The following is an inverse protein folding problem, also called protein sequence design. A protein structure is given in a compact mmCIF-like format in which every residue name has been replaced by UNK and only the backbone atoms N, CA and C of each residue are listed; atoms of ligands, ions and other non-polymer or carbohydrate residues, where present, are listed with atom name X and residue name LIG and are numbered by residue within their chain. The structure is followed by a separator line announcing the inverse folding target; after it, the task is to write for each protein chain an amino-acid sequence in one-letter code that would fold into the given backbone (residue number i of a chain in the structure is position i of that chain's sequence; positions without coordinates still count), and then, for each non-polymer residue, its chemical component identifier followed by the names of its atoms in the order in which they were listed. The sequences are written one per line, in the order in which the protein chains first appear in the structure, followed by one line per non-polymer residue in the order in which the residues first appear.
data_IF_067079107055
#
_entry.id   IF_067079107055
#
_cell.length_a   1.000
_cell.length_b   1.000
_cell.length_c   1.000
_cell.angle_alpha   90.00
_cell.angle_beta   90.00
_cell.angle_gamma   90.00
#
_symmetry.space_group_name_H-M   'P 1'
#
loop_
_entity.id
_entity.type
_entity.pdbx_description
1 polymer ?
#
# COMPACT_ATOMS: atom_id res chain seq x y z
N UNK A 1 -19.07 23.66 9.12
CA UNK A 1 -18.41 23.06 10.08
C UNK A 1 -17.90 21.83 10.33
N UNK A 2 -17.77 21.28 9.85
CA UNK A 2 -17.87 19.21 10.41
C UNK A 2 -16.46 18.74 10.96
N UNK A 3 -16.37 18.76 12.26
CA UNK A 3 -15.16 18.21 12.60
C UNK A 3 -14.70 17.13 12.15
N UNK A 4 -13.52 17.71 10.71
CA UNK A 4 -12.51 16.17 10.43
C UNK A 4 -12.90 15.41 11.18
N UNK A 5 -13.03 14.09 11.12
CA UNK A 5 -12.77 12.72 12.11
C UNK A 5 -10.83 12.82 12.08
N UNK A 6 -10.01 12.22 13.20
CA UNK A 6 -9.02 12.23 12.90
C UNK A 6 -8.60 11.60 11.35
N UNK A 7 -7.32 11.89 10.92
CA UNK A 7 -6.67 10.68 9.89
C UNK A 7 -6.59 9.58 10.25
N UNK A 8 -6.77 8.46 9.26
CA UNK A 8 -6.88 7.19 9.45
C UNK A 8 -7.07 6.05 8.24
N UNK A 9 -6.41 4.82 8.44
CA UNK A 9 -7.05 3.81 7.03
C UNK A 9 -8.27 3.92 6.85
N UNK A 10 -8.80 4.00 5.78
CA UNK A 10 -9.96 3.73 4.76
C UNK A 10 -9.60 2.45 4.27
N UNK A 11 -10.35 1.54 4.39
CA UNK A 11 -11.03 0.35 3.24
C UNK A 11 -11.46 0.49 2.11
N UNK A 12 -10.85 0.93 0.91
CA UNK A 12 -10.99 0.75 -0.20
C UNK A 12 -11.45 -0.71 -1.05
N UNK A 13 -11.03 -1.54 -0.97
CA UNK A 13 -11.08 -3.15 -1.36
C UNK A 13 -11.31 -3.84 -0.37
N UNK A 14 -12.61 -4.60 -0.27
CA UNK A 14 -12.93 -5.64 0.50
C UNK A 14 -13.11 -6.84 -0.13
N UNK A 15 -12.20 -8.44 0.27
CA UNK A 15 -12.53 -9.47 0.09
C UNK A 15 -13.32 -10.06 0.63
N UNK A 16 -14.70 -10.47 0.35
CA UNK A 16 -15.69 -11.38 0.80
C UNK A 16 -14.98 -12.94 0.94
N UNK A 17 -15.16 -13.73 2.15
CA UNK A 17 -14.16 -14.82 2.54
C UNK A 17 -15.33 -15.94 1.74
N UNK A 18 -16.63 -15.82 2.17
CA UNK A 18 -17.25 -16.75 1.70
C UNK A 18 -17.55 -17.21 0.30
N UNK A 19 -17.12 -16.16 -0.89
CA UNK A 19 -17.62 -16.12 -2.13
C UNK A 19 -16.36 -15.79 -3.06
N UNK A 20 -15.32 -15.55 -2.30
CA UNK A 20 -14.05 -14.95 -2.68
C UNK A 20 -14.14 -13.61 -3.70
N UNK A 21 -15.16 -12.85 -3.33
CA UNK A 21 -15.82 -11.67 -4.24
C UNK A 21 -15.24 -10.18 -3.90
N UNK A 22 -14.39 -9.17 -4.28
CA UNK A 22 -14.26 -8.59 -4.18
C UNK A 22 -14.83 -7.24 -4.64
N UNK A 23 -15.16 -6.13 -3.53
CA UNK A 23 -16.07 -5.04 -3.76
C UNK A 23 -15.32 -3.86 -3.40
N UNK A 24 -14.97 -3.05 -3.92
CA UNK A 24 -14.86 -1.44 -3.93
C UNK A 24 -15.66 -0.72 -3.22
N UNK A 25 -15.10 -0.02 -2.47
CA UNK A 25 -16.14 1.39 -1.72
C UNK A 25 -15.69 2.70 -2.46
N UNK A 26 -16.24 3.06 -3.61
CA UNK A 26 -15.85 4.02 -4.73
C UNK A 26 -16.25 4.95 -3.74
N UNK A 27 -17.33 5.21 -2.51
CA UNK A 27 -17.59 6.74 -2.34
C UNK A 27 -16.14 6.79 -1.30
N UNK A 28 -15.82 5.88 -0.58
CA UNK A 28 -14.20 6.23 0.23
C UNK A 28 -13.51 6.87 -0.57
N UNK A 29 -13.17 5.82 -1.61
CA UNK A 29 -12.14 6.47 -2.79
C UNK A 29 -12.37 7.70 -3.07
N UNK A 30 -13.48 8.09 -3.65
CA UNK A 30 -13.73 9.51 -4.12
C UNK A 30 -13.63 10.46 -2.62
N UNK A 31 -13.98 10.01 -1.66
CA UNK A 31 -13.58 10.72 -0.64
C UNK A 31 -12.23 11.15 -0.55
N UNK A 32 -11.59 10.57 -0.44
CA UNK A 32 -9.93 10.76 -0.26
C UNK A 32 -9.12 11.48 -1.62
N UNK A 33 -9.59 10.88 -2.99
CA UNK A 33 -9.33 11.24 -4.10
C UNK A 33 -9.46 12.48 -4.78
N UNK A 34 -10.81 12.41 -4.64
CA UNK A 34 -11.17 13.79 -4.98
C UNK A 34 -12.17 14.87 -4.79
N UNK A 35 -11.19 15.20 -3.30
CA UNK A 35 -11.57 16.54 -2.56
C UNK A 35 -10.59 17.42 -3.22
N UNK A 36 -11.53 18.65 -3.25
CA UNK A 36 -11.06 19.72 -4.06
C UNK A 36 -9.57 20.02 -4.19
N UNK A 37 -8.85 19.87 -2.72
CA UNK A 37 -7.52 20.54 -2.89
C UNK A 37 -6.49 19.18 -3.68
N UNK A 38 -6.66 17.78 -4.02
CA UNK A 38 -5.77 16.89 -4.35
C UNK A 38 -6.30 16.86 -6.04
N UNK A 39 -7.50 16.66 -6.15
CA UNK A 39 -8.41 16.22 -7.49
C UNK A 39 -7.81 16.13 -8.35
N UNK A 40 -7.33 17.36 -9.16
CA UNK A 40 -6.46 17.89 -9.91
C UNK A 40 -5.13 18.03 -10.00
N UNK A 41 -4.55 17.03 -9.12
CA UNK A 41 -2.99 16.70 -9.19
C UNK A 41 -2.28 15.49 -9.33
N UNK A 42 -1.08 15.74 -10.08
CA UNK A 42 -0.55 14.53 -10.13
C UNK A 42 -0.76 13.84 -8.87
N UNK A 43 -0.72 12.28 -8.77
CA UNK A 43 -0.81 11.67 -7.83
C UNK A 43 0.29 10.62 -7.75
N UNK A 44 0.82 10.40 -6.32
CA UNK A 44 2.17 9.24 -6.37
C UNK A 44 1.29 8.24 -5.68
N UNK A 45 1.39 7.08 -5.91
CA UNK A 45 1.01 5.90 -4.84
C UNK A 45 1.80 5.11 -4.89
N UNK A 46 1.95 5.00 -3.31
CA UNK A 46 2.99 4.16 -2.65
C UNK A 46 2.18 3.07 -2.25
N UNK A 47 2.78 1.94 -2.28
CA UNK A 47 2.01 0.74 -2.38
C UNK A 47 2.68 0.00 -1.32
N UNK A 48 2.93 -0.76 -0.06
CA UNK A 48 3.36 -2.12 0.44
C UNK A 48 2.60 -3.50 0.14
N UNK A 49 3.28 -4.37 -0.87
CA UNK A 49 2.53 -5.93 -0.74
C UNK A 49 3.73 -6.59 -0.37
N UNK A 50 3.47 -8.10 -0.06
CA UNK A 50 4.20 -9.20 -0.01
C UNK A 50 3.73 -10.26 1.31
N UNK A 51 4.39 -10.91 1.41
CA UNK A 51 3.57 -11.72 2.40
C UNK A 51 3.39 -11.62 3.88
N UNK A 52 2.09 -12.37 3.51
CA UNK A 52 1.68 -12.31 5.50
C UNK A 52 2.83 -12.23 6.88
N UNK A 53 2.27 -11.05 7.68
CA UNK A 53 3.27 -10.70 8.82
C UNK A 53 4.71 -11.04 8.72
N UNK A 54 5.12 -9.90 7.62
CA UNK A 54 6.30 -9.59 7.24
C UNK A 54 6.46 -8.34 7.79
N UNK A 55 5.45 -7.04 8.65
CA UNK A 55 5.31 -5.82 8.94
C UNK A 55 5.26 -4.69 8.06
N UNK A 56 4.50 -5.07 7.25
CA UNK A 56 3.97 -4.31 5.98
C UNK A 56 3.36 -2.57 6.49
N UNK A 57 2.40 -3.18 7.36
CA UNK A 57 1.55 -1.53 7.78
C UNK A 57 2.82 -1.11 8.85
N UNK A 58 3.50 -1.91 9.84
CA UNK A 58 4.43 -1.19 10.45
C UNK A 58 5.40 -0.19 9.32
N UNK A 59 5.88 -1.04 8.76
CA UNK A 59 7.20 0.22 7.66
C UNK A 59 6.32 1.13 6.94
N UNK A 60 4.72 0.85 6.58
CA UNK A 60 4.02 2.04 6.26
C UNK A 60 3.63 3.23 7.03
N UNK A 61 3.66 2.71 8.41
CA UNK A 61 3.71 3.86 9.56
C UNK A 61 4.68 4.86 9.82
N UNK A 62 5.83 4.65 9.72
CA UNK A 62 7.46 5.04 9.52
C UNK A 62 7.37 6.23 8.60
N UNK A 63 6.78 5.93 7.44
CA UNK A 63 6.60 6.38 6.43
C UNK A 63 5.30 7.79 6.72
N UNK A 64 4.29 7.33 7.30
CA UNK A 64 3.31 8.22 7.71
C UNK A 64 4.06 9.55 8.93
N UNK A 65 4.44 8.74 9.81
CA UNK A 65 5.41 9.73 10.74
C UNK A 65 6.51 10.59 10.17
N UNK A 66 6.87 9.81 8.45
CA UNK A 66 8.04 10.95 8.36
C UNK A 66 6.99 12.07 7.21
N UNK A 67 6.00 11.58 6.72
CA UNK A 67 5.52 12.67 6.23
C UNK A 67 4.59 13.50 6.67
N UNK A 68 3.91 13.12 7.75
CA UNK A 68 3.72 14.26 9.14
C UNK A 68 5.07 15.11 9.35
N UNK A 69 6.31 14.59 10.06
CA UNK A 69 7.73 15.24 10.25
C UNK A 69 8.41 15.82 9.18
N UNK A 70 8.10 15.77 8.11
CA UNK A 70 9.11 15.80 6.71
C UNK A 70 10.07 17.06 6.87
N UNK A 71 9.97 18.35 8.04
CA UNK A 71 10.65 19.69 7.99
C UNK A 71 11.56 19.53 9.53
N UNK A 72 11.10 18.29 10.35
CA UNK A 72 11.63 18.14 11.54
C UNK A 72 12.94 17.69 11.28
N UNK A 73 14.14 17.97 12.70
CA UNK A 73 15.40 17.24 12.25
C UNK A 73 15.39 16.03 13.00
N UNK A 74 14.60 15.08 13.98
CA UNK A 74 13.95 14.35 14.34
C UNK A 74 12.56 13.53 14.07
N UNK A 75 12.60 13.43 12.73
CA UNK A 75 11.21 13.20 12.06
C UNK A 75 10.91 11.97 12.96
N UNK A 76 11.60 11.08 12.92
CA UNK A 76 11.70 9.34 13.66
C UNK A 76 10.81 9.09 14.68
N UNK A 77 10.66 10.56 15.40
CA UNK A 77 10.25 10.62 16.68
C UNK A 77 11.11 10.16 18.15
N UNK A 78 10.59 9.92 19.57
CA UNK A 78 11.31 9.58 20.38
C UNK A 78 11.26 7.98 20.80
N UNK A 79 12.40 7.51 21.35
CA UNK A 79 12.56 5.82 21.52
C UNK A 79 11.24 5.45 22.14
N UNK A 80 10.41 6.14 22.87
CA UNK A 80 8.79 5.52 24.03
C UNK A 80 8.30 6.06 23.20
N UNK A 81 8.36 6.92 21.71
CA UNK A 81 7.02 7.44 21.62
C UNK A 81 6.13 5.87 21.03
N UNK A 82 4.71 5.97 20.79
CA UNK A 82 4.24 4.70 20.25
C UNK A 82 4.16 5.08 18.66
N UNK A 83 4.35 3.77 17.88
CA UNK A 83 3.95 4.10 16.43
C UNK A 83 2.17 4.08 15.83
N UNK A 84 1.42 4.63 15.28
CA UNK A 84 0.31 5.25 15.60
C UNK A 84 0.01 5.45 13.64
N UNK A 85 -0.90 4.30 13.17
CA UNK A 85 -1.46 4.33 11.67
C UNK A 85 -2.07 3.83 11.10
N UNK A 86 -1.85 2.69 10.00
CA UNK A 86 -2.80 1.68 10.06
C UNK A 86 -2.47 0.13 10.81
N UNK A 87 -3.55 0.17 10.79
CA UNK A 87 -3.69 -1.55 12.03
C UNK A 87 -2.42 -1.97 11.93
N UNK A 88 -1.79 -2.39 12.97
CA UNK A 88 -0.25 -3.28 13.20
C UNK A 88 -0.34 -4.03 15.03
N UNK A 89 -0.90 -5.39 14.22
CA UNK A 89 -0.43 -6.37 15.95
C UNK A 89 0.18 -7.85 15.84
N UNK A 90 0.88 -7.79 16.64
CA UNK A 90 1.35 -9.09 16.74
C UNK A 90 0.79 -10.35 17.48
N UNK A 91 1.18 -11.40 16.83
CA UNK A 91 -0.03 -12.77 16.78
C UNK A 91 0.12 -13.52 15.33
N UNK A 92 -0.38 -14.40 15.50
CA UNK A 92 -0.92 -15.41 14.27
C UNK A 92 -1.90 -14.61 12.94
N UNK A 93 -2.76 -14.19 13.64
CA UNK A 93 -4.45 -13.46 12.80
C UNK A 93 -4.10 -12.78 11.32
N UNK A 94 -5.28 -12.58 10.39
CA UNK A 94 -4.72 -11.59 9.61
C UNK A 94 -5.36 -10.31 10.51
N UNK A 95 -4.60 -8.97 9.89
CA UNK A 95 -5.32 -7.40 10.11
C UNK A 95 -5.65 -7.09 9.39
N UNK A 96 -4.74 -6.65 8.34
CA UNK A 96 -5.56 -6.32 6.93
C UNK A 96 -5.99 -7.06 5.81
N UNK A 97 -6.94 -6.73 5.56
CA UNK A 97 -8.12 -7.56 4.88
C UNK A 97 -7.64 -6.56 2.98
N UNK A 98 -8.00 -7.03 2.39
CA UNK A 98 -8.01 -6.18 0.68
C UNK A 98 -6.93 -4.99 0.98
N UNK A 99 -7.47 -3.91 0.21
CA UNK A 99 -6.58 -2.80 0.04
C UNK A 99 -7.33 -1.31 1.11
N UNK A 100 -6.21 -0.92 1.93
CA UNK A 100 -6.49 0.01 2.81
C UNK A 100 -5.74 1.70 1.80
N UNK A 101 -6.34 2.41 2.10
CA UNK A 101 -5.79 4.26 1.77
C UNK A 101 -5.51 4.79 3.31
N UNK A 102 -4.22 5.62 3.19
CA UNK A 102 -4.65 6.71 4.32
C UNK A 102 -5.57 7.65 3.88
N UNK A 103 -6.56 8.26 4.70
CA UNK A 103 -7.36 9.17 4.42
C UNK A 103 -6.99 10.69 4.17
N UNK A 104 -5.62 10.81 4.76
CA UNK A 104 -4.92 11.66 4.44
C UNK A 104 -4.30 11.90 3.00
N UNK A 105 -4.08 12.60 1.58
CA UNK A 105 -3.36 12.52 0.86
C UNK A 105 -2.27 13.94 1.24
N UNK A 106 -1.21 13.62 1.21
CA UNK A 106 0.04 14.50 1.60
C UNK A 106 0.38 15.18 -0.03
N UNK A 107 0.62 16.67 0.19
CA UNK A 107 0.68 17.95 -0.57
C UNK A 107 2.77 17.47 -0.29
N UNK A 108 3.76 17.22 -2.10
CA UNK A 108 4.88 17.25 -1.65
C UNK A 108 4.87 18.02 -2.94
N UNK A 109 6.17 18.89 -2.25
CA UNK A 109 6.69 19.86 -3.89
C UNK A 109 7.76 19.29 -4.04
N UNK A 110 7.55 19.01 -5.51
CA UNK A 110 8.84 18.41 -5.77
C UNK A 110 10.73 19.53 -6.30
N UNK A 111 11.53 18.95 -6.32
CA UNK A 111 12.34 20.14 -7.17
C UNK A 111 12.26 20.88 -7.57
N UNK A 112 11.44 20.69 -9.16
CA UNK A 112 11.12 21.72 -10.06
C UNK A 112 9.79 22.40 -9.61
N UNK A 113 9.45 22.97 -8.26
CA UNK A 113 8.47 23.70 -8.01
C UNK A 113 7.03 23.14 -8.39
N UNK A 114 7.09 21.69 -8.90
CA UNK A 114 5.74 21.33 -8.76
C UNK A 114 5.17 20.77 -8.00
N UNK A 115 3.79 20.35 -7.69
CA UNK A 115 3.31 19.77 -6.36
C UNK A 115 2.50 18.55 -6.77
N UNK A 116 2.75 17.33 -6.02
CA UNK A 116 2.10 15.87 -6.12
C UNK A 116 1.68 15.46 -5.02
N UNK A 117 0.17 14.82 -5.13
CA UNK A 117 -0.24 14.83 -4.31
C UNK A 117 0.06 12.92 -3.94
N UNK A 118 0.43 12.93 -2.86
CA UNK A 118 1.10 11.39 -2.27
C UNK A 118 0.10 10.46 -1.26
N UNK A 119 -0.23 9.54 -1.86
CA UNK A 119 -0.71 8.23 -1.02
C UNK A 119 -0.41 7.11 -0.67
N UNK A 120 -0.71 6.81 0.70
CA UNK A 120 -0.11 5.38 1.17
C UNK A 120 -0.90 4.49 0.77
N UNK A 121 -0.89 3.17 0.56
CA UNK A 121 -1.10 2.26 0.29
C UNK A 121 -0.95 1.11 0.97
N UNK A 122 -1.73 0.18 1.96
CA UNK A 122 -1.69 -0.86 2.52
C UNK A 122 -2.26 -1.96 1.86
N UNK A 123 -1.84 -3.34 1.71
CA UNK A 123 -2.46 -4.87 1.17
C UNK A 123 -2.23 -5.76 2.03
N UNK A 124 -3.16 -6.33 2.01
CA UNK A 124 -3.79 -7.54 2.85
C UNK A 124 -2.70 -8.83 2.43
N UNK A 125 -1.89 -9.15 3.35
CA UNK A 125 -0.64 -10.06 3.07
C UNK A 125 -0.82 -11.01 2.74
N UNK A 126 0.20 -11.58 1.43
CA UNK A 126 -0.51 -12.95 0.58
C UNK A 126 -0.05 -14.08 0.92
N UNK A 127 -1.05 -15.19 1.19
CA UNK A 127 -0.71 -16.34 1.75
C UNK A 127 -0.87 -16.82 3.04
N UNK A 128 -1.75 -16.19 3.88
CA UNK A 128 -2.52 -16.17 4.84
C UNK A 128 -3.20 -17.56 4.96
N UNK A 129 -3.93 -18.11 5.73
CA UNK A 129 -4.42 -19.55 6.16
C UNK A 129 -5.90 -19.44 5.35
N UNK A 130 -6.55 -18.24 5.27
CA UNK A 130 -7.83 -18.16 5.12
C UNK A 130 -8.50 -17.67 3.25
N UNK A 131 -6.70 -16.93 2.78
CA UNK A 131 -7.20 -16.79 1.03
C UNK A 131 -6.57 -17.44 0.41
N UNK A 132 -7.33 -17.15 -1.11
CA UNK A 132 -7.20 -17.98 -2.22
C UNK A 132 -5.88 -17.76 -2.54
N UNK A 133 -5.26 -18.53 -3.30
CA UNK A 133 -3.72 -17.80 -4.51
C UNK A 133 -4.24 -16.73 -5.48
N UNK A 134 -5.62 -17.21 -5.75
CA UNK A 134 -6.38 -15.96 -6.62
C UNK A 134 -6.55 -14.82 -5.79
N UNK A 135 -7.25 -14.58 -4.45
CA UNK A 135 -7.10 -13.44 -3.46
C UNK A 135 -6.26 -12.82 -3.94
N UNK A 136 -5.38 -13.62 -3.02
CA UNK A 136 -3.57 -12.77 -3.18
C UNK A 136 -3.36 -12.27 -4.50
N UNK A 137 -3.33 -12.88 -5.67
CA UNK A 137 -2.82 -12.41 -7.01
C UNK A 137 -3.96 -11.42 -7.06
N UNK A 138 -4.73 -11.64 -7.20
CA UNK A 138 -5.67 -9.75 -7.26
C UNK A 138 -5.60 -8.66 -6.60
N UNK A 139 -5.25 -8.54 -5.52
CA UNK A 139 -5.01 -7.46 -4.07
C UNK A 139 -3.65 -6.82 -4.90
N UNK A 140 -2.47 -7.96 -4.58
CA UNK A 140 -1.41 -8.06 -5.03
C UNK A 140 -1.54 -7.09 -6.84
N UNK A 141 -2.03 -8.06 -8.22
CA UNK A 141 -2.29 -7.16 -8.91
C UNK A 141 -2.94 -5.32 -8.96
N UNK A 142 -4.06 -5.57 -8.46
CA UNK A 142 -4.48 -4.56 -8.08
C UNK A 142 -3.64 -3.34 -8.32
N UNK A 143 -2.83 -3.39 -6.89
CA UNK A 143 -1.93 -2.90 -5.89
C UNK A 143 -1.04 -2.61 -6.72
N UNK A 144 -0.13 -3.34 -7.83
CA UNK A 144 0.55 -2.98 -8.49
C UNK A 144 0.36 -1.77 -9.76
N UNK A 145 -0.83 -2.87 -10.19
CA UNK A 145 -1.00 -1.66 -11.16
C UNK A 145 -1.72 0.21 -10.61
N UNK A 146 -2.20 0.32 -9.83
CA UNK A 146 -2.50 1.32 -9.15
C UNK A 146 -1.82 2.24 -8.97
N UNK A 147 -0.24 1.89 -8.48
CA UNK A 147 0.79 2.07 -7.95
C UNK A 147 2.14 2.37 -8.34
N UNK A 148 2.52 4.03 -8.19
CA UNK A 148 3.29 4.23 -9.13
C UNK A 148 4.73 3.78 -8.53
N UNK A 149 4.69 3.43 -7.18
CA UNK A 149 6.16 2.89 -6.48
C UNK A 149 5.10 1.53 -5.75
N UNK A 150 5.89 0.34 -6.08
CA UNK A 150 5.46 -0.90 -5.35
C UNK A 150 6.79 -1.17 -4.76
N UNK A 151 6.36 -1.49 -2.98
CA UNK A 151 7.44 -1.75 -2.44
C UNK A 151 6.89 -3.33 -1.82
N UNK A 152 7.67 -4.40 -2.70
CA UNK A 152 7.81 -5.77 -2.58
C UNK A 152 8.27 -6.37 -1.09
N UNK A 153 7.90 -6.77 -0.20
CA UNK A 153 8.45 -6.48 1.25
C UNK A 153 8.26 -8.23 2.01
N UNK A 154 9.79 -8.50 1.45
CA UNK A 154 10.22 -9.45 1.66
C UNK A 154 11.12 -10.25 3.10
N UNK A 155 11.14 -11.56 3.45
CA UNK A 155 11.83 -11.60 4.83
C UNK A 155 12.73 -12.63 4.14
N UNK A 156 14.21 -11.91 5.06
CA UNK A 156 15.58 -12.82 4.92
C UNK A 156 16.52 -12.85 3.67
N UNK A 157 15.28 -13.24 2.67
CA UNK A 157 16.40 -13.48 1.16
C UNK A 157 15.00 -13.42 0.18
N UNK A 158 15.32 -13.32 -1.16
CA UNK A 158 15.18 -13.54 -2.50
C UNK A 158 14.85 -14.86 -2.63
N UNK A 159 13.77 -15.64 -3.08
CA UNK A 159 13.80 -16.84 -3.21
C UNK A 159 12.91 -17.31 -4.48
N UNK A 160 12.87 -18.69 -4.51
CA UNK A 160 12.38 -18.88 -6.07
C UNK A 160 10.84 -18.76 -6.28
N UNK A 161 10.30 -18.90 -5.41
CA UNK A 161 8.84 -18.78 -5.66
C UNK A 161 8.53 -17.21 -4.61
N UNK A 162 9.40 -16.76 -4.35
CA UNK A 162 8.77 -14.95 -4.08
C UNK A 162 8.73 -14.26 -6.02
N UNK A 163 9.65 -15.05 -6.94
CA UNK A 163 9.98 -14.58 -8.03
C UNK A 163 8.42 -15.01 -8.91
N UNK A 164 8.85 -16.35 -8.34
CA UNK A 164 7.41 -17.32 -9.42
C UNK A 164 5.93 -16.29 -9.00
N UNK A 165 6.04 -15.92 -7.95
CA UNK A 165 4.80 -15.04 -7.34
C UNK A 165 4.46 -13.73 -7.87
N UNK A 166 5.87 -13.07 -7.86
CA UNK A 166 5.90 -11.94 -8.72
C UNK A 166 5.22 -12.00 -10.46
N UNK A 167 5.93 -13.14 -10.97
CA UNK A 167 5.42 -13.59 -12.35
C UNK A 167 4.07 -13.61 -12.32
N UNK A 168 3.76 -14.17 -11.61
CA UNK A 168 2.18 -14.46 -11.87
C UNK A 168 1.18 -13.16 -11.57
N UNK A 169 1.49 -12.43 -10.85
CA UNK A 169 1.13 -11.14 -10.40
C UNK A 169 0.93 -10.26 -11.71
N UNK A 170 2.03 -10.20 -11.89
CA UNK A 170 2.60 -9.14 -12.77
C UNK A 170 2.02 -9.77 -14.50
N UNK A 171 1.70 -11.25 -14.46
CA UNK A 171 1.12 -11.68 -15.64
C UNK A 171 -0.67 -10.91 -15.52
N UNK A 172 -1.34 -11.54 -14.41
CA UNK A 172 -2.49 -11.09 -13.55
C UNK A 172 -2.84 -9.64 -14.15
N UNK A 173 -1.66 -8.85 -13.73
CA UNK A 173 -2.10 -7.02 -14.31
C UNK A 173 -2.02 -6.91 -15.65
N UNK A 174 -0.90 -7.03 -16.20
CA UNK A 174 -0.88 -7.10 -17.63
C UNK A 174 -2.02 -7.70 -18.47
N UNK A 175 -2.85 -8.74 -17.98
CA UNK A 175 -3.80 -9.17 -19.07
C UNK A 175 -5.25 -8.14 -18.79
N UNK A 176 -5.12 -7.48 -17.34
CA UNK A 176 -6.28 -6.62 -17.09
C UNK A 176 -6.02 -5.33 -17.87
N UNK A 177 -4.56 -5.40 -18.41
CA UNK A 177 -4.26 -4.17 -18.59
C UNK A 177 -3.91 -3.81 -20.28
N UNK A 178 -4.99 -3.03 -21.01
CA UNK A 178 -5.21 -2.74 -22.65
C UNK A 178 -3.46 -3.05 -23.55
N UNK A 179 -3.12 -3.10 -24.39
CA UNK A 179 -2.28 -3.85 -25.27
C UNK A 179 -1.22 -2.18 -25.26
N UNK A 180 -0.36 -2.78 -24.30
CA UNK A 180 0.19 -0.96 -24.37
C UNK A 180 1.61 -1.46 -24.51
N UNK A 181 2.26 -0.31 -25.64
CA UNK A 181 3.88 -0.67 -25.85
C UNK A 181 4.51 0.00 -25.37
N UNK A 182 4.29 0.11 -23.56
CA UNK A 182 5.33 0.70 -23.13
C UNK A 182 5.50 -0.55 -21.72
N UNK A 183 6.19 -0.02 -20.68
CA UNK A 183 6.63 -0.86 -19.63
C UNK A 183 5.17 -1.05 -19.06
N UNK A 184 4.07 -2.01 -18.33
CA UNK A 184 3.14 -1.72 -17.82
C UNK A 184 2.88 -1.07 -16.28
N UNK A 185 4.21 -1.50 -15.85
CA UNK A 185 5.08 -0.94 -14.21
C UNK A 185 5.73 0.01 -14.56
N UNK A 186 5.70 1.18 -13.38
CA UNK A 186 6.67 2.44 -13.29
C UNK A 186 7.94 1.67 -12.06
N UNK A 187 7.38 1.89 -11.09
CA UNK A 187 8.50 1.45 -9.70
C UNK A 187 8.45 0.05 -8.91
N UNK A 188 9.01 -1.16 -9.00
CA UNK A 188 9.48 -1.87 -8.07
C UNK A 188 10.65 -2.27 -6.97
N UNK A 189 10.54 -1.57 -5.66
CA UNK A 189 11.02 -2.06 -5.19
C UNK A 189 11.24 -3.34 -4.04
N UNK A 190 12.65 -3.91 -4.09
CA UNK A 190 12.64 -5.36 -3.28
C UNK A 190 12.97 -4.58 -1.68
N UNK A 191 12.12 -4.81 -0.63
CA UNK A 191 12.61 -4.23 0.49
C UNK A 191 12.99 -6.02 1.17
N UNK A 192 14.08 -6.13 1.43
CA UNK A 192 14.63 -7.48 2.28
C UNK A 192 14.58 -6.97 4.11
N UNK A 193 13.24 -7.68 4.24
CA UNK A 193 13.33 -7.62 6.13
C UNK A 193 14.59 -8.48 6.56
N UNK A 194 15.12 -8.19 7.77
CA UNK A 194 15.67 -9.45 9.19
C UNK A 194 16.97 -9.77 7.78
N UNK A 195 17.57 -9.17 6.85
CA UNK A 195 18.48 -9.68 6.01
C UNK A 195 19.94 -9.94 7.17
N UNK A 196 20.30 -11.42 7.08
CA UNK A 196 21.14 -11.71 7.84
C UNK A 196 22.08 -12.80 7.30
N UNK A 197 22.91 -12.14 5.87
CA UNK A 197 24.09 -12.41 5.00
C UNK A 197 25.03 -11.53 5.09
#
# INVERSE_FOLDING_TARGET
MGRGSEPGPVQIVTVSKEDHSFSLDTEALERVLLAPEVRDKHVVVLSVAGAFRKGKSFILDFMLRYMYRKSESNWLGAEDEPLTGFSWRGGSEPETTGIQLWSEVFLVEKRDGTEVAVVLMDTQGAFDTQSTVKDCATIFALSTMTSSMQIYNLSQNIQEDDLQQLQLFTEYGRLAMDEIFLKPFQSLMFLIRDWSF
#
